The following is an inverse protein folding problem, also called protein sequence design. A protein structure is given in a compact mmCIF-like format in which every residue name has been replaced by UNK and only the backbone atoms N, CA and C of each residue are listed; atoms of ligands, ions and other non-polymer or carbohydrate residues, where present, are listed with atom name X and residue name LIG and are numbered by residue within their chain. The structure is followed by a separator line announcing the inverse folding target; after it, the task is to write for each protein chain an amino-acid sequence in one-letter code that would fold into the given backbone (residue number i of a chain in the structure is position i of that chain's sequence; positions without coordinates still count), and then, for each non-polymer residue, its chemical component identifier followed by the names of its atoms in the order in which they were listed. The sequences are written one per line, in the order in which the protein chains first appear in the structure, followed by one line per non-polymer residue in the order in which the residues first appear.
data_IF_240371500625
#
_entry.id   IF_240371500625
#
_cell.length_a   1.000
_cell.length_b   1.000
_cell.length_c   1.000
_cell.angle_alpha   90.00
_cell.angle_beta   90.00
_cell.angle_gamma   90.00
#
_symmetry.space_group_name_H-M   'P 1'
#
loop_
_entity.id
_entity.type
_entity.pdbx_description
1 polymer ?
#
# COMPACT_ATOMS: atom_id res chain seq x y z
N UNK A 1 -5.11 5.77 -23.32
CA UNK A 1 -5.01 4.96 -22.53
C UNK A 1 -4.80 4.36 -21.47
N UNK A 2 -3.85 4.08 -20.86
CA UNK A 2 -3.57 3.40 -19.71
C UNK A 2 -3.32 3.89 -18.42
N UNK A 3 -4.32 4.08 -17.59
CA UNK A 3 -3.95 5.01 -16.13
C UNK A 3 -3.00 3.67 -15.50
N UNK A 4 -3.42 2.80 -15.50
CA UNK A 4 -2.42 1.37 -15.11
C UNK A 4 -1.48 1.55 -15.38
N UNK A 5 -0.88 1.62 -16.54
CA UNK A 5 0.39 1.23 -17.11
C UNK A 5 0.99 2.66 -16.31
N UNK A 6 0.49 3.87 -17.32
CA UNK A 6 1.26 5.18 -16.18
C UNK A 6 1.47 5.10 -14.83
N UNK A 7 0.77 4.81 -14.35
CA UNK A 7 0.60 4.51 -12.90
C UNK A 7 2.33 3.68 -11.97
N UNK A 8 1.91 2.43 -12.75
CA UNK A 8 2.92 1.65 -12.70
C UNK A 8 4.78 1.98 -13.17
N UNK A 9 4.25 2.59 -13.87
CA UNK A 9 5.70 3.24 -15.02
C UNK A 9 6.27 4.54 -13.29
N UNK A 10 5.61 5.31 -13.21
CA UNK A 10 5.77 6.35 -12.16
C UNK A 10 6.21 6.23 -10.96
N UNK A 11 5.31 5.14 -10.51
CA UNK A 11 5.65 4.33 -9.35
C UNK A 11 6.81 3.35 -8.74
N UNK A 12 7.37 2.48 -10.42
CA UNK A 12 8.38 2.77 -10.21
C UNK A 12 9.54 2.99 -10.22
N UNK A 13 9.33 4.09 -10.74
CA UNK A 13 10.49 5.36 -11.15
C UNK A 13 10.61 5.84 -9.87
N UNK A 14 10.14 5.69 -9.35
CA UNK A 14 10.16 6.41 -7.52
C UNK A 14 10.84 5.38 -6.97
N UNK A 15 10.92 4.37 -7.06
CA UNK A 15 11.74 3.24 -6.11
C UNK A 15 10.79 1.92 -5.45
N UNK A 16 9.30 2.08 -6.33
CA UNK A 16 8.28 1.02 -5.83
C UNK A 16 8.42 -0.14 -6.08
N UNK A 17 8.20 -1.17 -5.77
CA UNK A 17 8.52 -2.29 -6.78
C UNK A 17 6.62 -2.84 -6.75
N UNK A 18 6.69 -3.12 -8.04
CA UNK A 18 4.80 -2.79 -8.64
C UNK A 18 4.88 -4.43 -8.92
N UNK A 19 3.72 -4.96 -8.45
CA UNK A 19 3.44 -6.29 -8.97
C UNK A 19 1.76 -6.06 -9.31
N UNK A 20 1.81 -6.52 -10.30
CA UNK A 20 0.13 -7.05 -10.90
C UNK A 20 -0.25 -8.58 -10.76
N UNK A 21 -1.44 -8.41 -10.12
CA UNK A 21 -1.92 -10.30 -9.87
C UNK A 21 -3.30 -10.20 -10.75
N UNK A 22 -3.50 -11.37 -11.33
CA UNK A 22 -4.79 -11.64 -12.13
C UNK A 22 -6.21 -11.27 -11.51
N UNK A 23 -5.58 -12.44 -10.14
CA UNK A 23 -6.47 -12.89 -9.58
C UNK A 23 -6.24 -13.00 -8.17
N UNK A 24 -6.86 -13.05 -6.63
CA UNK A 24 -6.21 -13.79 -5.33
C UNK A 24 -5.62 -14.32 -5.38
N UNK A 25 -5.32 -15.38 -6.23
CA UNK A 25 -4.24 -16.85 -5.79
C UNK A 25 -3.17 -16.38 -5.99
N UNK A 26 -3.09 -15.07 -7.55
CA UNK A 26 -1.42 -14.52 -7.67
C UNK A 26 -1.31 -13.69 -6.81
N UNK A 27 -2.08 -12.85 -6.24
CA UNK A 27 -2.27 -11.95 -5.08
C UNK A 27 -1.58 -13.02 -3.72
N UNK A 28 -1.75 -13.83 -3.65
CA UNK A 28 -1.39 -14.63 -2.42
C UNK A 28 0.33 -15.12 -2.79
N UNK A 29 0.40 -15.71 -4.13
CA UNK A 29 1.47 -16.29 -3.97
C UNK A 29 2.44 -15.06 -3.93
N UNK A 30 2.42 -14.11 -4.99
CA UNK A 30 3.08 -13.00 -4.64
C UNK A 30 3.38 -12.67 -2.98
N UNK A 31 2.36 -12.57 -2.43
CA UNK A 31 2.55 -11.53 -1.01
C UNK A 31 3.85 -12.86 -0.18
N UNK A 32 3.17 -14.41 -0.67
CA UNK A 32 3.94 -14.96 -0.21
C UNK A 32 5.27 -15.27 -0.22
N UNK A 33 5.66 -14.74 -1.21
CA UNK A 33 7.43 -14.42 -1.95
C UNK A 33 7.81 -13.34 -1.41
N UNK A 34 6.88 -12.20 -1.25
CA UNK A 34 7.81 -11.36 -0.70
C UNK A 34 7.30 -11.32 0.23
N UNK A 35 6.83 -12.32 1.53
CA UNK A 35 7.23 -12.11 3.16
C UNK A 35 8.43 -13.19 2.91
N UNK A 36 8.77 -14.01 2.22
CA UNK A 36 9.94 -14.72 2.48
C UNK A 36 11.24 -14.10 1.94
N UNK A 37 11.25 -13.68 0.90
CA UNK A 37 12.34 -12.52 0.29
C UNK A 37 12.91 -11.84 1.39
N UNK A 38 12.00 -11.03 1.98
CA UNK A 38 12.06 -10.36 2.75
C UNK A 38 12.32 -10.09 4.11
N UNK A 39 12.36 -11.96 4.60
CA UNK A 39 12.05 -12.49 6.04
C UNK A 39 11.29 -11.61 6.73
N UNK A 40 9.70 -11.58 6.39
CA UNK A 40 8.79 -10.57 7.52
C UNK A 40 8.59 -11.60 8.38
N UNK A 41 8.39 -11.52 9.31
CA UNK A 41 8.02 -12.19 10.33
C UNK A 41 6.64 -11.96 11.69
N UNK A 42 6.68 -10.60 11.32
CA UNK A 42 5.34 -10.19 12.15
C UNK A 42 5.24 -8.60 10.90
N UNK A 43 3.41 -8.77 11.42
CA UNK A 43 2.70 -7.87 10.08
C UNK A 43 1.54 -7.02 11.12
N UNK A 44 2.16 -5.64 10.83
CA UNK A 44 1.31 -5.07 11.12
C UNK A 44 -0.13 -5.11 9.96
N UNK A 45 -1.84 -5.37 10.27
CA UNK A 45 -2.24 -5.43 9.28
C UNK A 45 -4.10 -5.22 10.25
N UNK A 46 -4.45 -4.30 10.14
CA UNK A 46 -5.82 -3.90 10.56
C UNK A 46 -6.90 -4.53 9.86
N UNK A 47 -7.00 -4.14 8.83
CA UNK A 47 -7.72 -4.08 7.37
C UNK A 47 -8.74 -6.36 7.50
N UNK A 48 -9.93 -6.52 7.63
CA UNK A 48 -10.20 -7.92 8.13
C UNK A 48 -10.18 -8.25 6.83
N UNK A 49 -9.94 -8.06 5.42
CA UNK A 49 -9.92 -8.43 4.22
C UNK A 49 -8.33 -9.07 4.31
N UNK A 50 -7.59 -8.37 4.32
CA UNK A 50 -6.09 -8.76 4.22
C UNK A 50 -5.51 -9.40 5.43
N UNK A 51 -5.97 -9.25 6.57
CA UNK A 51 -6.26 -10.54 7.56
C UNK A 51 -6.08 -12.41 6.95
N UNK A 52 -7.40 -12.75 6.27
CA UNK A 52 -7.47 -13.64 5.60
C UNK A 52 -6.39 -14.29 4.46
N UNK A 53 -5.72 -13.00 3.83
CA UNK A 53 -4.47 -13.27 3.08
C UNK A 53 -3.19 -13.67 3.93
N UNK A 54 -3.42 -13.15 5.10
CA UNK A 54 -2.00 -13.98 6.28
C UNK A 54 -2.66 -14.87 6.73
N UNK A 55 -3.44 -15.27 7.09
CA UNK A 55 -4.43 -16.23 7.63
C UNK A 55 -3.47 -17.32 6.88
N UNK A 56 -3.81 -17.40 5.58
CA UNK A 56 -3.54 -18.47 4.61
C UNK A 56 -2.27 -18.83 4.27
N UNK A 57 -1.47 -17.78 4.22
CA UNK A 57 0.39 -17.70 4.49
C UNK A 57 0.98 -17.99 5.68
N UNK A 58 0.13 -17.83 6.90
CA UNK A 58 0.43 -18.27 8.21
C UNK A 58 1.61 -17.59 8.46
N UNK A 59 1.63 -16.05 8.59
CA UNK A 59 2.60 -15.23 8.90
C UNK A 59 1.20 -14.59 10.15
N UNK A 60 2.40 -14.48 10.98
CA UNK A 60 1.51 -13.55 12.44
C UNK A 60 1.48 -12.32 12.13
N UNK A 61 0.52 -11.65 12.81
CA UNK A 61 0.28 -10.06 12.88
C UNK A 61 -0.41 -9.55 14.16
N UNK A 62 -0.59 -8.26 13.63
CA UNK A 62 -0.82 -7.63 15.46
C UNK A 62 -1.89 -6.40 14.44
N UNK A 63 -3.32 -6.22 15.29
CA UNK A 63 -3.89 -5.09 14.61
C UNK A 63 -4.19 -3.95 15.14
N UNK A 64 -3.02 -3.82 16.22
CA UNK A 64 -2.33 -2.59 16.16
C UNK A 64 -0.46 -2.52 15.97
N UNK A 65 -0.28 -1.08 15.61
CA UNK A 65 1.26 -0.78 15.26
C UNK A 65 2.27 -1.41 16.57
N UNK A 66 2.70 -1.98 16.15
CA UNK A 66 3.89 -2.59 17.44
C UNK A 66 5.13 -2.10 17.12
N UNK A 67 6.11 -1.81 18.03
CA UNK A 67 7.78 -1.45 17.72
C UNK A 67 8.37 -2.43 16.89
N UNK A 68 7.91 -4.31 17.48
CA UNK A 68 8.24 -5.21 16.81
C UNK A 68 7.77 -5.40 15.25
N UNK A 69 6.81 -4.97 14.63
CA UNK A 69 6.06 -5.24 13.52
C UNK A 69 7.39 -4.85 12.51
N UNK A 70 7.79 -5.58 11.66
CA UNK A 70 9.12 -5.76 10.54
C UNK A 70 8.23 -5.52 9.59
N UNK A 71 6.72 -5.14 9.19
CA UNK A 71 6.04 -4.83 7.71
C UNK A 71 4.87 -4.44 8.00
N UNK A 72 4.29 -3.95 7.58
CA UNK A 72 2.75 -3.09 7.68
C UNK A 72 2.28 -3.69 6.34
N UNK A 73 0.86 -4.53 6.33
CA UNK A 73 0.16 -4.89 5.15
C UNK A 73 -1.10 -3.83 5.24
N UNK A 74 -1.30 -3.24 4.23
CA UNK A 74 -2.53 -2.16 3.87
C UNK A 74 -3.04 -1.96 3.18
N UNK A 75 -4.04 -1.52 3.18
CA UNK A 75 -4.93 -0.95 2.09
C UNK A 75 -4.79 0.70 1.38
N UNK A 76 -5.56 1.01 0.62
CA UNK A 76 -4.98 2.76 0.15
C UNK A 76 -6.77 2.97 -0.51
N UNK A 77 -6.54 4.23 -0.46
CA UNK A 77 -7.66 5.06 -0.64
C UNK A 77 -7.99 5.30 -1.80
N UNK A 78 -6.86 5.51 -2.89
CA UNK A 78 -6.99 5.92 -4.50
C UNK A 78 -4.61 6.02 -5.05
N UNK A 79 -4.97 5.58 -6.32
CA UNK A 79 -3.82 5.21 -6.98
C UNK A 79 -3.71 6.52 -7.47
N UNK A 80 -2.92 7.37 -7.63
CA UNK A 80 -2.96 8.68 -8.73
C UNK A 80 -1.74 8.41 -9.79
N UNK A 81 -2.47 8.40 -10.87
CA UNK A 81 -1.32 8.35 -12.46
C UNK A 81 -0.69 9.37 -12.30
N UNK A 82 -0.90 10.41 -12.35
CA UNK A 82 -0.12 11.99 -12.74
C UNK A 82 0.96 11.40 -12.11
N UNK A 83 1.42 11.24 -10.62
CA UNK A 83 2.66 11.02 -10.26
C UNK A 83 3.19 9.71 -9.37
N UNK A 84 2.03 9.01 -9.60
CA UNK A 84 3.02 7.21 -9.10
C UNK A 84 2.27 7.27 -7.68
N UNK A 85 2.29 8.40 -6.59
CA UNK A 85 1.51 8.47 -5.46
C UNK A 85 0.50 7.76 -5.28
N UNK A 86 0.44 7.12 -3.88
CA UNK A 86 -0.43 6.38 -3.30
C UNK A 86 -1.45 7.56 -2.16
N UNK A 87 -2.39 7.34 -2.10
CA UNK A 87 -3.21 7.82 -1.22
C UNK A 87 -4.23 7.42 0.02
N UNK A 88 -3.30 7.53 1.30
CA UNK A 88 -4.27 6.77 2.62
C UNK A 88 -4.75 7.37 2.98
N UNK A 89 -5.35 7.51 3.91
CA UNK A 89 -6.64 7.57 5.39
C UNK A 89 -6.54 7.11 6.69
N UNK A 90 -7.31 7.57 7.10
CA UNK A 90 -7.85 6.60 8.06
C UNK A 90 -8.22 5.50 8.20
N UNK A 91 -8.83 5.28 7.49
CA UNK A 91 -9.34 3.82 6.74
C UNK A 91 -8.20 2.75 6.55
N UNK A 92 -6.95 3.18 6.08
CA UNK A 92 -6.49 2.24 5.64
C UNK A 92 -5.06 2.02 6.42
N UNK A 93 -4.75 3.41 7.37
CA UNK A 93 -3.46 3.17 8.40
C UNK A 93 -4.21 3.46 9.75
N UNK A 94 -5.07 4.19 10.29
CA UNK A 94 -6.07 4.45 11.67
C UNK A 94 -5.50 5.83 11.84
N UNK A 95 -5.15 5.87 12.88
CA UNK A 95 -4.66 7.11 13.16
C UNK A 95 -3.24 7.46 13.19
N UNK A 96 -2.35 6.05 12.84
CA UNK A 96 -1.36 6.53 12.47
C UNK A 96 -0.67 7.29 11.58
N UNK A 97 0.43 8.36 11.96
CA UNK A 97 0.91 8.69 10.78
C UNK A 97 1.58 8.44 10.05
N UNK A 98 1.98 8.11 8.68
CA UNK A 98 2.72 7.59 7.41
C UNK A 98 4.23 7.20 8.01
N UNK A 99 5.11 7.77 8.44
CA UNK A 99 5.92 7.48 9.17
C UNK A 99 6.11 6.51 10.35
N UNK A 100 5.33 6.40 11.04
CA UNK A 100 5.38 5.73 11.84
C UNK A 100 5.16 4.05 11.45
N UNK A 101 4.56 3.55 10.30
CA UNK A 101 4.57 2.46 9.70
C UNK A 101 6.32 1.90 9.52
N UNK A 102 6.21 0.51 9.80
CA UNK A 102 7.58 -0.15 9.67
C UNK A 102 7.99 0.66 8.03
N UNK A 103 9.28 -0.21 7.97
CA UNK A 103 10.33 0.19 6.77
C UNK A 103 9.48 -0.48 5.28
N UNK A 104 9.41 -1.63 5.93
CA UNK A 104 8.62 -2.56 4.99
C UNK A 104 7.03 -2.45 4.88
N UNK A 105 6.62 -2.08 3.86
CA UNK A 105 5.05 -1.82 3.33
C UNK A 105 4.37 -2.60 2.06
N UNK A 106 3.64 -3.50 2.46
CA UNK A 106 2.92 -3.89 1.60
C UNK A 106 1.60 -3.59 1.26
N UNK A 107 1.02 -3.07 0.20
CA UNK A 107 0.02 -2.37 -0.23
C UNK A 107 -1.40 -3.61 -1.57
N UNK A 108 -1.59 -3.89 -0.99
CA UNK A 108 -3.27 -4.10 -1.78
C UNK A 108 -4.00 -3.42 -2.59
N UNK A 109 -3.99 -2.99 -3.86
CA UNK A 109 -5.14 -1.99 -4.21
C UNK A 109 -6.06 -2.92 -5.41
N UNK A 110 -7.00 -2.54 -6.51
CA UNK A 110 -7.39 -2.58 -6.76
C UNK A 110 -7.74 -1.56 -7.97
N UNK A 111 -7.04 -2.20 -9.40
CA UNK A 111 -7.32 -1.22 -10.27
C UNK A 111 -8.56 -0.45 -10.81
N UNK A 112 -9.75 -0.89 -10.14
CA UNK A 112 -10.51 0.51 -10.21
C UNK A 112 -9.82 1.86 -9.20
N UNK A 113 -9.32 1.08 -8.34
CA UNK A 113 -8.74 2.48 -7.15
C UNK A 113 -7.71 3.56 -7.94
N UNK A 114 -7.11 3.35 -9.17
CA UNK A 114 -6.15 4.06 -10.34
C UNK A 114 -7.18 5.37 -10.84
N UNK A 115 -6.79 6.33 -10.30
CA UNK A 115 -7.58 8.17 -10.51
C UNK A 115 -6.55 8.72 -11.42
N UNK A 116 -6.82 9.86 -12.09
CA UNK A 116 -6.17 10.20 -13.30
C UNK A 116 -5.08 11.30 -12.86
N UNK A 117 -5.79 12.06 -11.64
CA UNK A 117 -4.78 12.95 -10.61
C UNK A 117 -5.82 13.37 -9.38
N UNK A 118 -5.08 14.11 -8.64
CA UNK A 118 -5.34 14.56 -7.44
C UNK A 118 -6.28 15.09 -7.17
N UNK A 119 -6.94 15.79 -8.26
CA UNK A 119 -8.48 16.87 -8.03
C UNK A 119 -9.55 15.34 -8.35
N UNK A 120 -9.35 14.22 -9.37
CA UNK A 120 -10.32 13.06 -9.14
C UNK A 120 -10.03 12.42 -8.28
N UNK A 121 -9.34 12.27 -7.32
CA UNK A 121 -9.01 11.53 -6.55
C UNK A 121 -10.32 12.69 -5.20
N UNK A 122 -10.05 13.46 -5.29
CA UNK A 122 -10.91 14.39 -4.00
C UNK A 122 -12.16 14.33 -4.66
N UNK A 123 -12.28 14.42 -6.13
CA UNK A 123 -13.66 15.01 -5.93
C UNK A 123 -14.38 13.29 -5.70
N UNK A 124 -13.50 12.24 -5.73
CA UNK A 124 -14.61 10.94 -5.22
C UNK A 124 -14.94 11.02 -3.83
N UNK A 125 -13.64 11.48 -3.13
CA UNK A 125 -13.97 11.29 -1.82
C UNK A 125 -14.87 12.51 -1.56
N UNK A 126 -15.12 13.28 -1.80
CA UNK A 126 -16.21 14.51 -1.51
C UNK A 126 -17.22 13.74 -2.01
N UNK A 127 -17.67 12.74 -2.42
CA UNK A 127 -18.97 11.94 -3.06
C UNK A 127 -18.88 10.98 -2.00
N UNK A 128 -18.38 10.28 -1.26
CA UNK A 128 -17.91 9.33 -0.63
C UNK A 128 -18.43 9.39 0.89
N UNK A 129 -18.23 11.02 0.94
CA UNK A 129 -18.21 10.97 2.49
C UNK A 129 -17.17 11.35 3.42
N UNK A 130 -17.12 11.24 4.92
CA UNK A 130 -15.93 11.91 5.83
C UNK A 130 -14.78 10.81 5.61
N UNK A 131 -13.98 11.30 4.99
CA UNK A 131 -12.34 10.38 4.75
C UNK A 131 -11.84 11.45 5.75
N UNK A 132 -11.02 10.93 7.01
CA UNK A 132 -10.29 11.62 7.60
C UNK A 132 -8.64 11.00 7.20
N UNK A 133 -7.60 12.31 8.03
CA UNK A 133 -6.27 11.98 7.89
C UNK A 133 -5.21 11.36 6.67
N UNK A 134 -6.16 12.36 5.60
CA UNK A 134 -4.97 12.23 4.58
C UNK A 134 -3.85 12.42 4.08
N UNK A 135 -3.77 11.51 3.57
CA UNK A 135 -1.92 11.84 3.72
C UNK A 135 -1.29 10.81 2.11
N UNK A 136 -0.32 11.03 1.38
CA UNK A 136 0.19 10.25 0.42
C UNK A 136 1.56 9.83 0.55
N UNK A 137 2.24 8.91 0.01
CA UNK A 137 3.32 7.86 0.17
C UNK A 137 3.57 7.47 -1.38
N UNK A 138 4.71 8.12 -1.72
CA UNK A 138 5.85 7.49 -2.70
C UNK A 138 6.46 6.59 -3.05
N UNK A 139 6.80 5.53 -3.83
CA UNK A 139 8.18 4.58 -3.62
C UNK A 139 9.45 4.86 -3.22
N UNK A 140 9.56 5.74 -2.93
CA UNK A 140 10.63 6.31 -2.58
C UNK A 140 10.50 7.27 -0.87
N UNK A 141 9.00 6.58 -0.43
CA UNK A 141 8.64 7.51 0.60
C UNK A 141 9.47 8.32 2.03
N UNK A 142 9.92 7.25 2.30
CA UNK A 142 11.31 7.86 3.44
C UNK A 142 12.40 9.23 2.81
N UNK A 143 12.70 9.03 1.69
CA UNK A 143 13.19 10.28 1.40
C UNK A 143 12.45 11.68 1.62
N UNK A 144 10.98 11.91 1.53
CA UNK A 144 10.59 12.85 1.57
C UNK A 144 9.84 13.05 2.90
N UNK A 145 9.59 12.29 3.70
CA UNK A 145 9.33 11.72 5.18
C UNK A 145 9.77 11.94 6.50
N UNK A 146 10.92 11.30 5.72
CA UNK A 146 11.38 10.95 6.88
C UNK A 146 13.20 10.49 6.25
N UNK A 147 13.77 11.81 6.80
CA UNK A 147 15.26 11.29 5.85
C UNK A 147 15.96 10.28 6.60
N UNK A 148 15.45 9.83 7.80
CA UNK A 148 16.42 8.80 7.96
C UNK A 148 16.25 7.18 8.04
N UNK A 149 14.91 7.10 7.06
CA UNK A 149 14.57 5.50 6.80
C UNK A 149 14.87 6.10 5.29
N UNK A 150 16.49 5.39 5.49
CA UNK A 150 16.82 5.29 3.80
C UNK A 150 16.15 3.71 3.63
N UNK A 151 15.61 2.90 3.77
CA UNK A 151 15.57 1.57 3.38
C UNK A 151 14.19 1.44 3.58
N UNK A 152 13.34 1.88 3.07
CA UNK A 152 11.73 1.86 2.87
C UNK A 152 11.48 1.25 1.44
N UNK A 153 10.91 0.56 1.57
CA UNK A 153 10.44 -0.77 0.76
C UNK A 153 8.87 -0.61 0.39
N UNK A 154 8.44 -0.36 -0.76
CA UNK A 154 6.98 -0.03 -0.79
C UNK A 154 6.60 -1.11 -1.82
N UNK A 155 5.75 -1.86 -1.29
CA UNK A 155 5.42 -3.03 -2.28
C UNK A 155 3.91 -3.10 -3.22
N UNK A 156 3.59 -3.11 -3.45
CA UNK A 156 2.13 -3.50 -4.49
C UNK A 156 2.02 -4.45 -5.18
N UNK A 157 0.72 -4.39 -4.36
CA UNK A 157 -0.01 -5.43 -4.96
C UNK A 157 -1.76 -5.13 -6.10
N UNK A 158 -1.68 -5.37 -7.37
CA UNK A 158 -2.63 -4.39 -8.11
C UNK A 158 -3.58 -5.34 -8.60
N UNK A 159 -4.01 -5.29 -7.86
CA UNK A 159 -5.56 -7.07 -8.24
C UNK A 159 -6.08 -6.08 -9.55
N UNK A 160 -6.74 -7.09 -10.79
CA UNK A 160 -7.90 -6.85 -11.61
C UNK A 160 -9.04 -7.17 -11.32
N UNK A 161 -9.76 -6.25 -11.43
CA UNK A 161 -11.12 -6.43 -10.55
C UNK A 161 -12.08 -5.91 -11.52
#
# INVERSE_FOLDING_TARGET
ADLDYKFAQLFTHSGGFFNYCADEAEALQTLNHILKIEDIKSVFCWDEDLKNFLDVVKVPYTKELELFNDCAFITCEYLIAYDGRIMLSYNNILHYHSSRLPQKIILMANVSQIVTNLNDAMSKIKRNGNIRNLTSISGSNSKLDTPNKDNTKLFLLLLED
#
